data_IF_907675388562
#
_entry.id   IF_907675388562
#
_cell.length_a   1.000
_cell.length_b   1.000
_cell.length_c   1.000
_cell.angle_alpha   90.00
_cell.angle_beta   90.00
_cell.angle_gamma   90.00
#
_symmetry.space_group_name_H-M   'P 1'
#
loop_
_entity.id
_entity.type
_entity.pdbx_description
1 polymer ?
#
# COMPACT_ATOMS: atom_id res chain seq x y z
N UNK A 1 12.20 -13.62 -4.82
CA UNK A 1 12.77 -12.11 -5.39
C UNK A 1 11.87 -11.61 -5.86
N UNK A 2 11.89 -9.94 -6.11
CA UNK A 2 10.84 -9.41 -6.41
C UNK A 2 10.73 -9.25 -8.36
N UNK A 3 9.56 -9.61 -8.52
CA UNK A 3 9.16 -9.81 -10.06
C UNK A 3 8.96 -8.00 -10.78
N UNK A 4 9.11 -8.66 -12.51
CA UNK A 4 8.76 -7.12 -12.98
C UNK A 4 7.50 -6.55 -12.88
N UNK A 5 6.28 -7.41 -12.22
CA UNK A 5 4.99 -6.46 -11.96
C UNK A 5 5.12 -5.70 -10.32
N UNK A 6 6.09 -6.42 -9.80
CA UNK A 6 6.35 -5.64 -8.49
C UNK A 6 6.88 -3.75 -8.63
N UNK A 7 7.60 -3.75 -9.43
CA UNK A 7 8.25 -2.55 -9.79
C UNK A 7 7.13 -1.51 -10.64
N UNK A 8 5.74 -2.22 -11.22
CA UNK A 8 4.90 -1.52 -11.98
C UNK A 8 4.29 -0.66 -11.43
N UNK A 9 3.75 0.48 -11.79
CA UNK A 9 3.34 1.61 -11.27
C UNK A 9 3.26 2.50 -11.58
N UNK A 10 2.85 3.92 -11.40
CA UNK A 10 2.99 4.79 -11.20
C UNK A 10 3.36 6.00 -10.22
N UNK A 11 4.38 6.41 -10.33
CA UNK A 11 5.59 7.11 -9.10
C UNK A 11 5.78 8.65 -9.17
N UNK A 12 5.60 9.38 -8.05
CA UNK A 12 6.18 10.78 -7.89
C UNK A 12 7.38 10.72 -7.39
N UNK A 13 8.42 11.18 -7.96
CA UNK A 13 9.35 11.84 -7.72
C UNK A 13 9.79 12.90 -5.94
N UNK A 14 10.18 12.00 -4.97
CA UNK A 14 10.14 12.49 -3.89
C UNK A 14 11.34 12.90 -4.02
N UNK A 15 12.69 12.28 -4.01
CA UNK A 15 14.34 12.80 -3.84
C UNK A 15 15.05 12.35 -4.93
N UNK A 16 15.95 13.30 -4.70
CA UNK A 16 16.81 12.83 -5.61
C UNK A 16 18.35 13.11 -5.29
N UNK A 17 19.50 12.29 -4.89
CA UNK A 17 20.48 12.36 -4.24
C UNK A 17 20.41 12.62 -3.05
N UNK A 18 19.54 11.86 -2.00
CA UNK A 18 19.03 11.56 -0.72
C UNK A 18 18.31 13.57 -0.12
N UNK A 19 18.24 14.58 -1.40
CA UNK A 19 17.70 15.78 -1.16
C UNK A 19 16.34 15.52 -1.91
N UNK A 20 15.05 16.59 -0.90
CA UNK A 20 13.86 16.36 -1.29
C UNK A 20 13.79 17.06 -3.08
N UNK A 21 13.44 16.71 -3.66
CA UNK A 21 13.28 17.18 -4.86
C UNK A 21 12.69 18.22 -5.24
N UNK A 22 13.20 19.80 -5.68
CA UNK A 22 12.37 20.45 -6.04
C UNK A 22 11.99 20.85 -7.60
N UNK A 23 12.49 19.39 -8.24
CA UNK A 23 11.21 19.29 -9.51
C UNK A 23 10.64 17.73 -9.49
N UNK A 24 9.16 18.44 -9.80
CA UNK A 24 8.56 17.26 -9.85
C UNK A 24 8.44 16.42 -11.38
N UNK A 25 8.42 14.97 -10.84
CA UNK A 25 8.56 14.23 -12.10
C UNK A 25 8.03 12.70 -11.76
N UNK A 26 7.07 12.54 -12.80
CA UNK A 26 6.82 10.97 -12.42
C UNK A 26 7.31 9.69 -13.42
N UNK A 27 7.59 8.90 -12.65
CA UNK A 27 7.79 7.37 -13.20
C UNK A 27 6.95 6.68 -13.37
N UNK A 28 6.40 6.19 -14.88
CA UNK A 28 5.32 5.26 -14.81
C UNK A 28 6.33 4.09 -15.26
N UNK A 29 6.41 2.54 -14.62
CA UNK A 29 6.84 1.23 -15.39
C UNK A 29 5.76 0.60 -15.59
N UNK A 30 5.55 -0.26 -16.56
CA UNK A 30 3.97 -1.16 -17.02
C UNK A 30 4.76 -2.04 -17.97
N UNK A 31 4.11 -3.12 -17.98
CA UNK A 31 4.63 -4.60 -18.82
C UNK A 31 3.33 -4.68 -19.70
N UNK A 32 3.89 -4.68 -20.88
CA UNK A 32 2.88 -5.17 -22.08
C UNK A 32 3.55 -7.06 -22.32
N UNK A 33 2.77 -7.39 -22.23
CA UNK A 33 3.21 -8.97 -22.06
C UNK A 33 4.53 -9.07 -21.89
N UNK A 34 5.47 -9.61 -22.63
CA UNK A 34 6.98 -9.79 -22.37
C UNK A 34 7.86 -8.24 -21.89
N UNK A 35 7.76 -7.32 -22.70
CA UNK A 35 8.22 -5.71 -22.62
C UNK A 35 7.85 -5.37 -21.36
N UNK A 36 8.95 -4.81 -21.36
CA UNK A 36 8.90 -3.85 -19.52
C UNK A 36 9.08 -2.33 -20.30
N UNK A 37 8.41 -1.16 -19.98
CA UNK A 37 8.86 -0.09 -20.59
C UNK A 37 8.43 0.74 -19.13
N UNK A 38 9.64 1.92 -19.36
CA UNK A 38 9.41 3.21 -18.49
C UNK A 38 9.08 4.49 -18.90
N UNK A 39 8.28 5.06 -18.41
CA UNK A 39 7.93 6.68 -19.04
C UNK A 39 7.98 7.67 -18.17
N UNK A 40 9.09 8.09 -18.06
CA UNK A 40 9.09 9.56 -17.03
C UNK A 40 8.51 10.76 -17.73
N UNK A 41 8.10 11.55 -16.84
CA UNK A 41 7.63 13.19 -17.21
C UNK A 41 7.67 13.80 -16.49
N UNK A 42 8.99 14.52 -16.56
CA UNK A 42 9.10 15.66 -16.21
C UNK A 42 8.81 16.84 -16.58
N UNK A 43 9.48 17.64 -17.85
CA UNK A 43 8.84 18.98 -19.09
C UNK A 43 8.73 18.20 -20.16
N UNK A 44 9.98 17.22 -20.28
CA UNK A 44 9.73 16.24 -21.36
C UNK A 44 9.38 15.09 -20.53
N UNK A 45 8.88 14.30 -21.77
CA UNK A 45 8.51 12.84 -21.61
C UNK A 45 9.75 12.07 -22.24
N UNK A 46 10.44 11.47 -21.19
CA UNK A 46 11.34 10.33 -21.64
C UNK A 46 11.09 8.94 -21.65
N UNK A 47 10.92 8.30 -22.55
CA UNK A 47 10.18 7.18 -23.14
C UNK A 47 11.17 5.74 -23.91
N UNK A 48 11.34 4.35 -22.90
CA UNK A 48 11.42 3.75 -23.94
C UNK A 48 11.45 2.11 -23.21
N UNK A 49 12.00 1.18 -23.87
CA UNK A 49 11.86 0.06 -23.03
C UNK A 49 13.17 -0.50 -22.25
N UNK A 50 13.08 -1.34 -21.34
CA UNK A 50 13.47 -1.68 -20.31
C UNK A 50 13.44 -2.98 -19.99
N UNK A 51 14.90 -3.28 -19.44
CA UNK A 51 15.00 -4.91 -18.99
C UNK A 51 15.06 -4.75 -17.28
N UNK A 52 14.62 -5.83 -17.01
CA UNK A 52 14.60 -6.14 -15.16
C UNK A 52 15.11 -7.52 -15.11
N UNK A 53 15.98 -7.66 -14.35
CA UNK A 53 16.50 -8.71 -13.77
C UNK A 53 17.35 -8.84 -12.58
N UNK A 54 16.97 -9.75 -11.73
CA UNK A 54 17.94 -9.65 -10.11
C UNK A 54 17.45 -8.62 -9.25
N UNK A 55 16.42 -7.57 -9.48
CA UNK A 55 16.73 -6.56 -8.78
C UNK A 55 17.28 -4.99 -9.58
N UNK A 56 17.78 -5.39 -10.91
CA UNK A 56 18.21 -4.08 -11.34
C UNK A 56 17.56 -3.78 -12.76
N UNK A 57 17.32 -2.88 -12.98
CA UNK A 57 16.79 -1.98 -14.25
C UNK A 57 17.77 -1.86 -15.40
N UNK A 58 17.50 -1.14 -16.53
CA UNK A 58 18.60 -0.88 -17.60
C UNK A 58 18.14 -0.84 -18.90
N UNK A 59 17.78 0.40 -19.60
CA UNK A 59 16.78 0.77 -20.57
C UNK A 59 17.94 1.73 -20.87
N UNK A 60 17.51 2.40 -22.69
CA UNK A 60 17.64 3.52 -23.02
C UNK A 60 16.44 4.33 -23.39
N UNK A 61 16.27 5.57 -22.62
CA UNK A 61 14.84 6.57 -23.11
C UNK A 61 15.48 7.49 -23.23
N UNK A 62 14.18 7.67 -24.63
CA UNK A 62 14.08 8.95 -25.59
C UNK A 62 13.43 10.07 -25.11
N UNK A 63 13.90 11.63 -25.35
CA UNK A 63 12.83 12.21 -25.09
C UNK A 63 12.49 13.42 -25.80
N UNK A 64 11.14 14.22 -25.95
CA UNK A 64 10.51 14.77 -26.61
C UNK A 64 11.44 15.49 -26.88
N UNK A 65 12.58 16.36 -26.25
CA UNK A 65 13.15 17.07 -26.53
C UNK A 65 12.50 18.87 -26.46
N UNK A 66 11.47 19.20 -25.72
CA UNK A 66 11.83 20.64 -25.50
C UNK A 66 12.24 21.41 -24.28
N UNK A 67 12.46 22.34 -24.68
CA UNK A 67 13.26 23.85 -23.77
C UNK A 67 12.65 23.58 -22.52
N UNK A 68 14.27 23.18 -21.50
CA UNK A 68 13.48 23.12 -20.40
C UNK A 68 14.72 24.11 -19.64
N UNK A 69 14.16 24.25 -17.85
CA UNK A 69 15.15 24.96 -17.20
C UNK A 69 16.40 24.09 -16.32
N UNK A 70 17.11 24.74 -16.13
CA UNK A 70 19.01 23.81 -15.54
C UNK A 70 18.29 22.89 -14.63
N UNK A 71 17.27 23.08 -13.74
CA UNK A 71 16.57 21.95 -12.69
C UNK A 71 16.07 20.78 -13.40
N UNK A 72 15.01 21.34 -14.40
CA UNK A 72 15.02 19.91 -15.10
C UNK A 72 15.64 19.44 -15.86
N UNK A 73 16.10 20.01 -16.88
CA UNK A 73 17.23 19.38 -17.62
C UNK A 73 18.12 18.56 -16.84
N UNK A 74 18.90 18.84 -15.60
CA UNK A 74 19.64 18.16 -14.77
C UNK A 74 19.06 16.40 -14.36
N UNK A 75 17.86 17.06 -13.63
CA UNK A 75 17.19 15.60 -13.41
C UNK A 75 16.62 14.38 -15.10
N UNK A 76 15.96 15.39 -15.95
CA UNK A 76 15.84 14.37 -17.24
C UNK A 76 17.01 13.58 -17.52
N UNK A 77 18.46 14.45 -17.76
CA UNK A 77 19.58 13.81 -17.88
C UNK A 77 20.46 12.52 -16.93
N UNK A 78 20.10 13.10 -15.59
CA UNK A 78 20.47 11.91 -14.61
C UNK A 78 19.52 10.80 -14.71
N UNK A 79 18.62 10.58 -15.08
CA UNK A 79 17.40 9.54 -15.34
C UNK A 79 17.89 8.95 -16.57
N UNK A 80 17.61 9.65 -17.54
CA UNK A 80 18.18 9.11 -18.61
C UNK A 80 19.11 8.34 -18.78
N UNK A 81 20.36 8.95 -18.23
CA UNK A 81 21.41 8.61 -18.12
C UNK A 81 22.02 7.26 -16.97
N UNK A 82 20.84 7.11 -15.75
CA UNK A 82 20.64 6.53 -14.97
C UNK A 82 20.16 5.03 -15.66
N UNK A 83 18.97 4.90 -16.23
CA UNK A 83 18.72 3.97 -16.81
C UNK A 83 19.38 3.18 -17.70
N UNK A 84 20.41 4.03 -18.60
CA UNK A 84 21.14 3.62 -19.30
C UNK A 84 22.47 2.68 -18.67
N UNK A 85 23.12 3.11 -18.00
CA UNK A 85 24.13 2.84 -16.87
C UNK A 85 23.50 1.65 -16.70
N UNK A 86 21.94 1.63 -15.95
CA UNK A 86 21.35 0.79 -14.98
C UNK A 86 21.10 1.47 -13.56
N UNK A 87 20.32 0.65 -12.69
CA UNK A 87 20.06 0.64 -11.45
C UNK A 87 19.74 0.31 -10.77
N UNK A 88 19.97 -0.01 -9.46
CA UNK A 88 19.76 -1.29 -8.57
C UNK A 88 18.02 -0.65 -7.94
N UNK A 89 17.08 -1.52 -7.96
CA UNK A 89 15.80 -1.50 -7.34
C UNK A 89 16.02 -1.69 -6.32
N UNK A 90 15.68 -1.12 -5.11
CA UNK A 90 14.84 -1.71 -3.51
C UNK A 90 13.55 -0.70 -3.54
N UNK A 91 12.65 -1.69 -3.45
CA UNK A 91 11.01 -1.53 -2.82
C UNK A 91 11.14 -1.80 -1.45
N UNK A 92 10.45 -0.78 -1.20
CA UNK A 92 10.37 -0.61 0.32
C UNK A 92 9.09 0.11 0.80
N UNK A 93 8.68 -0.48 1.17
CA UNK A 93 7.01 0.06 1.67
C UNK A 93 6.11 0.67 0.30
N UNK A 94 5.45 1.96 0.47
CA UNK A 94 5.41 2.36 -1.22
C UNK A 94 6.29 3.17 -2.52
N UNK A 95 7.84 2.92 -1.60
CA UNK A 95 8.63 3.44 -2.20
C UNK A 95 9.37 2.72 -3.11
N UNK A 96 9.82 3.25 -4.18
CA UNK A 96 10.33 2.81 -5.33
C UNK A 96 12.13 3.31 -5.10
N UNK A 97 13.28 2.71 -4.42
CA UNK A 97 14.16 3.57 -4.86
C UNK A 97 15.34 3.12 -5.88
N UNK A 98 15.93 4.13 -6.56
CA UNK A 98 16.97 3.75 -7.96
C UNK A 98 18.36 4.12 -7.58
N UNK A 99 19.37 3.32 -7.60
CA UNK A 99 19.99 3.51 -6.87
C UNK A 99 21.31 3.01 -7.65
N UNK A 100 22.39 3.55 -8.48
CA UNK A 100 23.43 3.40 -8.92
C UNK A 100 24.70 3.85 -8.44
N UNK A 101 26.30 3.64 -9.08
CA UNK A 101 27.50 4.41 -9.00
C UNK A 101 27.42 5.93 -8.55
N UNK A 102 26.19 6.86 -9.59
CA UNK A 102 26.34 8.11 -9.59
C UNK A 102 25.37 8.69 -9.48
N UNK A 103 24.26 8.19 -9.04
CA UNK A 103 22.80 8.68 -8.71
C UNK A 103 21.96 8.11 -7.90
N UNK A 104 20.76 8.46 -7.35
CA UNK A 104 19.65 8.27 -6.36
C UNK A 104 18.69 8.52 -7.00
N UNK A 105 17.79 7.77 -6.78
CA UNK A 105 16.36 8.41 -6.87
C UNK A 105 15.49 7.56 -5.78
N UNK A 106 14.51 8.76 -4.70
CA UNK A 106 13.37 7.87 -4.51
C UNK A 106 12.23 8.89 -4.87
N UNK A 107 11.38 7.02 -5.23
CA UNK A 107 9.75 7.67 -5.78
C UNK A 107 9.13 7.09 -4.44
N UNK A 108 7.58 7.55 -4.81
CA UNK A 108 6.58 7.32 -4.01
C UNK A 108 5.52 6.77 -5.02
N UNK A 109 5.34 5.61 -4.51
CA UNK A 109 4.29 4.76 -5.54
C UNK A 109 2.45 5.76 -5.27
N UNK A 110 2.14 6.07 -6.66
CA UNK A 110 0.89 7.12 -6.35
C UNK A 110 -0.35 5.80 -6.80
N UNK A 111 -0.28 5.25 -7.61
CA UNK A 111 -1.09 4.14 -7.66
C UNK A 111 -0.37 2.72 -8.74
N UNK A 112 -1.34 1.72 -8.71
CA UNK A 112 -0.81 0.67 -9.27
C UNK A 112 -1.86 -0.26 -9.71
N UNK A 113 -1.90 -0.34 -11.16
CA UNK A 113 -2.91 -1.63 -11.84
C UNK A 113 -3.71 -2.35 -10.65
N UNK A 114 -2.88 -2.67 -9.71
CA UNK A 114 -3.52 -3.61 -8.86
C UNK A 114 -4.67 -3.12 -7.80
N UNK A 115 -4.49 -1.83 -7.80
CA UNK A 115 -5.25 -1.75 -6.54
C UNK A 115 -6.53 -1.86 -7.63
N UNK A 116 -7.02 -1.96 -8.74
CA UNK A 116 -7.96 -1.93 -9.01
C UNK A 116 -8.72 -3.01 -9.33
N UNK A 117 -7.71 -4.33 -8.47
CA UNK A 117 -7.96 -5.60 -8.79
C UNK A 117 -9.56 -5.72 -7.34
N UNK A 118 -10.50 -6.72 -8.75
CA UNK A 118 -11.73 -7.31 -8.15
C UNK A 118 -13.11 -6.81 -8.67
N UNK A 119 -14.33 -6.08 -7.66
CA UNK A 119 -15.28 -6.02 -8.44
C UNK A 119 -15.56 -4.63 -7.45
N UNK A 120 -16.24 -3.71 -8.05
CA UNK A 120 -16.70 -2.40 -7.50
C UNK A 120 -17.79 -2.10 -8.11
N UNK A 121 -18.37 -1.37 -6.48
CA UNK A 121 -20.08 -0.28 -6.76
C UNK A 121 -19.34 0.82 -7.81
N UNK A 122 -20.02 1.10 -8.60
CA UNK A 122 -20.22 2.94 -9.00
C UNK A 122 -20.81 3.49 -8.13
N UNK A 123 -20.84 4.36 -7.34
CA UNK A 123 -21.36 4.89 -6.20
C UNK A 123 -21.42 6.37 -6.84
N UNK A 124 -20.64 6.92 -7.49
CA UNK A 124 -20.66 8.18 -7.91
C UNK A 124 -20.40 8.27 -9.62
N UNK A 125 -20.90 9.32 -10.18
CA UNK A 125 -20.60 9.53 -11.28
C UNK A 125 -20.62 11.33 -11.21
N UNK A 126 -19.24 11.89 -12.03
CA UNK A 126 -19.35 13.88 -11.35
C UNK A 126 -19.73 14.08 -10.50
N UNK A 127 -19.58 13.03 -9.30
CA UNK A 127 -19.94 13.28 -8.13
C UNK A 127 -21.60 13.34 -7.77
N UNK A 128 -22.32 12.86 -8.55
CA UNK A 128 -23.69 12.17 -8.23
C UNK A 128 -23.55 10.90 -8.09
N UNK A 129 -24.79 10.36 -7.00
CA UNK A 129 -25.27 9.20 -7.02
C UNK A 129 -25.70 8.39 -8.28
N UNK A 130 -25.71 7.23 -8.67
CA UNK A 130 -26.22 6.55 -10.00
C UNK A 130 -27.66 6.23 -9.58
N UNK A 131 -28.88 6.45 -10.48
CA UNK A 131 -29.98 6.25 -10.64
C UNK A 131 -30.15 4.98 -10.26
N UNK A 132 -29.44 3.68 -10.50
CA UNK A 132 -29.88 2.52 -10.36
C UNK A 132 -28.27 1.57 -9.63
N UNK A 133 -28.37 0.96 -9.71
CA UNK A 133 -27.06 -0.31 -9.31
C UNK A 133 -26.36 -0.36 -10.63
N UNK A 134 -24.76 -0.21 -10.36
CA UNK A 134 -23.26 -0.20 -11.61
C UNK A 134 -22.52 -0.51 -10.83
N UNK A 135 -22.01 -1.32 -11.44
CA UNK A 135 -20.43 -2.52 -11.35
C UNK A 135 -20.04 -2.42 -12.13
N UNK A 136 -18.38 -2.66 -11.71
CA UNK A 136 -17.21 -2.12 -12.12
C UNK A 136 -16.12 -3.27 -11.96
N UNK A 137 -16.04 -4.44 -12.99
CA UNK A 137 -14.94 -5.38 -12.69
C UNK A 137 -13.71 -5.17 -13.03
N UNK A 138 -12.47 -5.19 -12.48
CA UNK A 138 -10.97 -5.15 -13.31
C UNK A 138 -10.29 -6.95 -12.28
N UNK A 139 -10.32 -8.00 -13.73
CA UNK A 139 -9.70 -9.00 -13.66
C UNK A 139 -8.40 -8.33 -14.08
N UNK A 140 -6.96 -8.82 -13.22
CA UNK A 140 -5.66 -9.08 -14.04
C UNK A 140 -5.53 -10.01 -15.17
N UNK A 141 -5.27 -9.52 -16.39
CA UNK A 141 -4.78 -10.45 -17.55
C UNK A 141 -3.30 -11.24 -17.14
N UNK A 142 -2.75 -11.16 -16.48
CA UNK A 142 -1.61 -12.21 -16.42
C UNK A 142 -0.23 -11.13 -17.11
N UNK A 143 -0.61 -10.53 -17.89
CA UNK A 143 0.60 -9.79 -18.63
C UNK A 143 0.81 -7.95 -18.71
N UNK A 144 0.34 -7.86 -17.11
CA UNK A 144 0.72 -6.56 -17.12
C UNK A 144 -0.46 -5.71 -17.33
N UNK A 145 -1.65 -5.87 -17.80
CA UNK A 145 -2.58 -5.25 -17.95
C UNK A 145 -4.23 -6.30 -17.51
N UNK A 146 -5.59 -5.56 -17.81
CA UNK A 146 -6.54 -5.88 -17.17
C UNK A 146 -7.43 -6.08 -18.05
N UNK A 147 -8.53 -6.92 -18.01
CA UNK A 147 -9.76 -7.21 -18.18
C UNK A 147 -10.78 -6.38 -17.91
N UNK A 148 -11.76 -5.31 -17.92
CA UNK A 148 -12.38 -4.87 -17.90
C UNK A 148 -13.99 -5.32 -18.03
N UNK A 149 -14.70 -5.37 -16.78
CA UNK A 149 -16.77 -5.38 -17.31
C UNK A 149 -17.09 -4.27 -16.90
N UNK A 150 -17.72 -3.54 -17.41
CA UNK A 150 -18.36 -2.66 -16.64
C UNK A 150 -20.16 -2.51 -17.11
N UNK A 151 -20.85 -2.77 -15.74
CA UNK A 151 -22.52 -3.31 -16.20
C UNK A 151 -23.43 -1.60 -15.75
N UNK A 152 -23.60 -1.49 -16.97
CA UNK A 152 -24.53 0.00 -16.56
C UNK A 152 -26.15 -0.27 -17.01
N UNK A 153 -26.47 -0.08 -18.36
CA UNK A 153 -27.69 -0.42 -19.14
C UNK A 153 -27.07 -1.91 -19.80
N UNK A 154 -25.49 -1.24 -20.42
CA UNK A 154 -25.09 -2.57 -21.32
C UNK A 154 -24.08 -3.22 -20.44
N UNK A 155 -23.19 -4.04 -20.96
CA UNK A 155 -22.35 -4.07 -20.70
C UNK A 155 -20.97 -3.90 -21.11
N UNK A 156 -19.60 -3.09 -21.08
CA UNK A 156 -18.96 -2.78 -21.83
C UNK A 156 -18.00 -3.44 -21.46
N UNK A 157 -17.04 -4.25 -22.07
CA UNK A 157 -15.90 -5.09 -21.93
C UNK A 157 -14.44 -4.66 -22.82
N UNK A 158 -13.35 -4.59 -21.79
CA UNK A 158 -12.38 -4.71 -23.02
C UNK A 158 -11.17 -5.13 -22.02
N UNK A 159 -10.01 -4.77 -22.89
CA UNK A 159 -8.76 -4.93 -21.75
C UNK A 159 -7.95 -3.15 -21.29
N UNK A 160 -8.03 -2.93 -20.25
CA UNK A 160 -6.95 -1.99 -20.28
C UNK A 160 -5.44 -2.32 -19.79
N UNK A 161 -4.66 -1.09 -19.69
CA UNK A 161 -3.31 -1.02 -19.49
C UNK A 161 -3.03 -0.01 -18.78
N UNK A 162 -2.13 0.39 -17.72
CA UNK A 162 -1.25 1.87 -17.30
C UNK A 162 -1.04 2.01 -18.56
N UNK A 163 -0.96 3.30 -19.38
CA UNK A 163 0.19 3.42 -20.28
C UNK A 163 0.60 4.82 -20.16
N UNK A 164 1.42 5.75 -19.76
CA UNK A 164 1.58 7.36 -19.60
C UNK A 164 1.38 7.67 -17.63
N UNK A 165 1.24 6.18 -17.15
CA UNK A 165 0.23 6.79 -15.68
C UNK A 165 -1.38 6.66 -15.80
N UNK A 166 -1.79 6.79 -17.12
CA UNK A 166 -3.46 6.78 -17.18
C UNK A 166 -4.03 5.28 -17.78
N UNK A 167 -4.68 4.65 -16.79
CA UNK A 167 -5.76 3.64 -17.27
C UNK A 167 -6.66 3.93 -18.66
N UNK A 168 -5.86 3.04 -19.50
CA UNK A 168 -6.20 3.23 -21.02
C UNK A 168 -6.78 1.45 -21.74
N UNK A 169 -7.82 1.79 -22.25
CA UNK A 169 -8.19 0.66 -23.43
C UNK A 169 -9.43 0.91 -24.11
N UNK A 170 -9.63 0.10 -24.78
CA UNK A 170 -10.77 0.03 -25.97
C UNK A 170 -12.30 -0.87 -25.38
N UNK A 171 -12.68 -0.35 -25.16
CA UNK A 171 -14.05 -1.18 -24.67
C UNK A 171 -15.15 -1.04 -25.52
N UNK A 172 -15.77 -2.63 -25.49
CA UNK A 172 -16.80 -2.88 -26.63
C UNK A 172 -18.10 -2.75 -25.46
N UNK A 173 -19.30 -2.79 -26.54
CA UNK A 173 -20.14 -2.36 -25.35
C UNK A 173 -21.55 -3.46 -26.34
N UNK A 174 -22.65 -3.94 -25.40
CA UNK A 174 -24.04 -4.56 -25.60
C UNK A 174 -24.92 -3.56 -26.40
N UNK A 175 -25.48 -3.64 -27.38
CA UNK A 175 -26.41 -2.61 -27.94
C UNK A 175 -27.40 -2.88 -27.89
N UNK A 176 -27.78 -2.60 -26.58
CA UNK A 176 -29.26 -2.89 -26.06
C UNK A 176 -29.56 -0.70 -25.86
N UNK A 177 -30.89 -1.12 -26.88
CA UNK A 177 -31.72 0.19 -26.32
C UNK A 177 -31.68 0.81 -24.73
N UNK A 178 -31.37 1.70 -24.34
CA UNK A 178 -30.81 2.30 -22.92
C UNK A 178 -31.64 3.86 -22.69
N UNK A 179 -31.97 4.15 -21.66
CA UNK A 179 -32.16 5.45 -21.37
C UNK A 179 -30.93 6.53 -21.73
N UNK A 180 -31.08 7.53 -22.05
CA UNK A 180 -30.29 8.75 -22.28
C UNK A 180 -29.35 9.21 -20.97
N UNK A 181 -30.14 8.78 -19.97
CA UNK A 181 -28.62 9.43 -19.28
C UNK A 181 -27.55 7.92 -18.70
N UNK A 182 -28.38 6.73 -18.82
CA UNK A 182 -27.05 5.63 -19.12
C UNK A 182 -26.50 5.65 -19.88
N UNK A 183 -27.38 6.04 -21.23
CA UNK A 183 -25.79 6.10 -22.47
C UNK A 183 -24.66 7.02 -21.77
N UNK A 184 -25.37 8.03 -21.64
CA UNK A 184 -24.48 9.31 -21.49
C UNK A 184 -23.00 8.57 -20.00
N UNK A 185 -23.57 7.90 -19.27
CA UNK A 185 -22.83 7.06 -18.36
C UNK A 185 -21.59 5.93 -19.23
N UNK A 186 -22.21 5.53 -20.02
CA UNK A 186 -21.21 4.44 -20.73
C UNK A 186 -20.46 4.84 -21.93
N UNK A 187 -21.10 6.38 -22.38
CA UNK A 187 -19.76 6.90 -23.27
C UNK A 187 -18.98 7.41 -22.53
N UNK A 188 -19.11 7.83 -21.14
CA UNK A 188 -18.34 9.26 -20.70
C UNK A 188 -17.21 7.56 -19.75
N UNK A 189 -17.82 6.68 -19.74
CA UNK A 189 -16.65 5.29 -19.28
C UNK A 189 -15.88 5.21 -20.71
N UNK A 190 -16.50 4.84 -21.79
CA UNK A 190 -15.74 4.42 -23.02
C UNK A 190 -14.63 5.43 -24.01
N UNK A 191 -15.51 6.83 -23.63
CA UNK A 191 -14.47 7.69 -24.27
C UNK A 191 -13.09 8.20 -23.03
N UNK A 192 -13.40 7.85 -21.39
CA UNK A 192 -12.70 7.84 -20.56
C UNK A 192 -11.65 6.75 -20.39
N UNK A 193 -11.93 5.63 -21.08
CA UNK A 193 -10.67 4.53 -21.07
C UNK A 193 -10.10 4.74 -22.43
N UNK A 194 -10.76 5.39 -23.14
CA UNK A 194 -9.96 5.84 -24.58
C UNK A 194 -9.01 7.02 -23.94
N UNK A 195 -9.17 8.06 -23.85
CA UNK A 195 -8.53 9.30 -23.44
C UNK A 195 -7.46 8.81 -22.13
N UNK A 196 -7.72 7.98 -21.01
CA UNK A 196 -7.38 7.57 -20.25
C UNK A 196 -7.84 8.25 -19.24
N UNK A 197 -7.83 7.37 -17.81
CA UNK A 197 -8.18 7.58 -16.76
C UNK A 197 -6.45 7.82 -15.28
N UNK A 198 -6.69 8.86 -14.69
CA UNK A 198 -6.01 8.90 -13.03
C UNK A 198 -6.58 8.24 -12.39
N UNK A 199 -6.04 7.09 -11.70
CA UNK A 199 -6.30 6.14 -10.56
C UNK A 199 -6.22 7.53 -9.52
N UNK A 200 -7.34 7.52 -8.79
CA UNK A 200 -6.74 8.83 -7.14
C UNK A 200 -7.27 7.92 -6.29
N UNK A 201 -6.86 7.68 -5.23
CA UNK A 201 -7.38 6.81 -3.93
C UNK A 201 -7.91 7.78 -2.74
N UNK A 202 -8.89 7.85 -2.40
CA UNK A 202 -10.21 9.17 -1.35
C UNK A 202 -10.30 8.38 -0.27
N UNK A 203 -11.02 8.81 0.46
CA UNK A 203 -12.06 8.29 1.52
C UNK A 203 -13.25 7.66 1.32
N UNK A 204 -13.94 7.35 0.16
CA UNK A 204 -14.94 6.48 -0.53
C UNK A 204 -14.17 5.70 -1.81
N UNK A 205 -12.81 5.44 -1.48
CA UNK A 205 -12.18 4.01 -2.57
C UNK A 205 -11.64 4.90 -3.74
N UNK A 206 -11.67 4.66 -4.93
CA UNK A 206 -11.13 4.61 -6.58
C UNK A 206 -11.90 5.83 -6.66
N UNK A 207 -11.26 6.74 -7.09
CA UNK A 207 -11.55 7.93 -7.97
C UNK A 207 -10.56 7.38 -9.04
N UNK A 208 -11.98 7.72 -10.45
CA UNK A 208 -11.26 7.03 -11.84
C UNK A 208 -11.08 9.05 -12.34
N UNK A 209 -10.29 9.57 -12.94
CA UNK A 209 -10.67 11.23 -13.55
C UNK A 209 -9.94 11.26 -14.62
N UNK A 210 -10.69 11.87 -15.39
CA UNK A 210 -10.24 12.23 -16.89
C UNK A 210 -10.86 13.58 -17.32
N UNK A 211 -10.63 14.07 -18.83
CA UNK A 211 -11.30 14.92 -19.20
C UNK A 211 -12.07 15.03 -19.37
N UNK A 212 -12.55 13.46 -19.15
CA UNK A 212 -14.71 13.47 -19.88
C UNK A 212 -15.63 13.16 -18.91
N UNK A 213 -14.79 13.15 -17.38
CA UNK A 213 -15.33 13.23 -16.27
C UNK A 213 -14.89 12.72 -15.38
N UNK A 214 -15.44 11.88 -13.74
CA UNK A 214 -15.19 11.58 -12.94
C UNK A 214 -16.10 10.06 -12.47
N UNK A 215 -15.52 9.11 -12.00
CA UNK A 215 -15.70 7.52 -11.37
C UNK A 215 -15.95 7.53 -10.07
N UNK A 216 -16.44 7.82 -9.51
CA UNK A 216 -16.10 7.16 -8.06
C UNK A 216 -16.61 5.27 -7.69
N UNK A 217 -15.52 4.74 -7.45
CA UNK A 217 -15.55 3.29 -7.15
C UNK A 217 -15.41 3.10 -6.10
N UNK A 218 -16.18 2.11 -5.33
CA UNK A 218 -16.05 1.48 -3.89
C UNK A 218 -16.03 -0.07 -3.94
N UNK A 219 -14.79 -0.49 -3.60
CA UNK A 219 -14.51 -1.90 -3.64
C UNK A 219 -15.53 -2.91 -2.90
N UNK A 220 -16.27 -3.40 -3.62
CA UNK A 220 -17.43 -4.79 -3.38
C UNK A 220 -16.42 -6.07 -2.18
N UNK A 221 -16.77 -6.14 -1.22
CA UNK A 221 -15.65 -6.69 -0.27
C UNK A 221 -16.16 -7.93 0.47
N UNK A 222 -16.05 -9.07 0.18
CA UNK A 222 -15.68 -10.45 0.47
C UNK A 222 -15.40 -10.79 1.57
N UNK A 223 -15.76 -11.95 2.55
CA UNK A 223 -15.14 -12.13 4.19
C UNK A 223 -13.41 -12.40 3.22
N UNK A 224 -12.74 -12.68 2.46
CA UNK A 224 -11.68 -13.29 1.61
C UNK A 224 -10.77 -11.99 1.82
N UNK A 225 -11.77 -11.10 1.18
CA UNK A 225 -10.52 -9.83 1.21
C UNK A 225 -10.13 -8.51 2.54
N UNK A 226 -11.35 -8.81 3.51
CA UNK A 226 -11.71 -8.68 4.63
C UNK A 226 -10.08 -9.44 6.01
N UNK A 227 -10.22 -11.04 5.09
CA UNK A 227 -9.45 -12.00 6.37
C UNK A 227 -7.76 -11.13 6.52
N UNK A 228 -7.49 -11.11 7.81
CA UNK A 228 -6.07 -11.10 8.58
C UNK A 228 -6.39 -9.94 9.31
N UNK A 229 -5.03 -9.63 9.75
CA UNK A 229 -4.65 -8.84 11.24
C UNK A 229 -4.41 -7.55 10.59
N UNK A 230 -5.01 -6.26 11.28
CA UNK A 230 -5.39 -4.98 11.19
C UNK A 230 -4.83 -4.28 12.71
N UNK A 231 -3.75 -3.26 12.49
CA UNK A 231 -3.28 -2.26 13.13
C UNK A 231 -4.56 -1.20 13.34
N UNK A 232 -5.08 -0.87 14.40
CA UNK A 232 -5.67 0.69 14.00
C UNK A 232 -4.55 1.69 13.91
N UNK A 233 -4.98 2.63 13.43
CA UNK A 233 -4.29 3.57 12.75
C UNK A 233 -4.71 4.74 13.05
N UNK A 234 -6.15 4.99 13.66
CA UNK A 234 -6.74 6.22 13.52
C UNK A 234 -8.17 5.91 14.60
N UNK A 235 -8.76 6.62 15.39
CA UNK A 235 -10.34 6.63 15.50
C UNK A 235 -10.34 8.03 15.63
N UNK A 236 -11.85 8.37 14.67
CA UNK A 236 -12.62 9.40 14.86
C UNK A 236 -11.44 10.37 14.37
N UNK A 237 -10.94 10.39 13.66
CA UNK A 237 -9.21 11.21 12.87
C UNK A 237 -7.95 11.43 13.94
N UNK A 238 -9.02 10.77 15.02
CA UNK A 238 -7.77 11.04 15.61
C UNK A 238 -6.75 9.98 16.04
N UNK A 239 -5.41 10.08 16.75
CA UNK A 239 -4.63 9.17 17.58
C UNK A 239 -5.13 8.05 18.35
N UNK A 240 -5.31 7.10 18.29
CA UNK A 240 -5.62 6.07 18.76
C UNK A 240 -5.20 6.32 20.41
N UNK A 241 -6.03 6.25 21.15
CA UNK A 241 -5.28 6.64 22.69
C UNK A 241 -5.22 5.40 23.34
N UNK A 242 -4.21 4.67 22.78
CA UNK A 242 -3.92 3.07 23.82
C UNK A 242 -2.39 3.26 23.58
N UNK A 243 -1.30 2.80 24.80
CA UNK A 243 -0.14 2.36 24.92
C UNK A 243 0.32 1.30 24.48
N UNK A 244 -0.37 0.18 23.93
CA UNK A 244 -0.28 -0.90 22.88
C UNK A 244 -0.92 -0.95 21.92
N UNK A 245 -0.66 -1.46 21.15
CA UNK A 245 -0.89 -1.01 19.37
C UNK A 245 -2.44 -2.03 19.51
N UNK A 246 -3.76 -1.56 19.14
CA UNK A 246 -5.26 -2.39 19.37
C UNK A 246 -4.99 -2.65 17.92
N UNK A 247 -5.45 -3.95 17.90
CA UNK A 247 -5.41 -4.76 16.56
C UNK A 247 -6.74 -5.73 16.33
N UNK A 248 -7.12 -5.04 15.53
CA UNK A 248 -8.67 -6.45 14.77
C UNK A 248 -8.14 -7.15 13.92
N UNK A 249 -8.79 -8.54 13.99
CA UNK A 249 -8.44 -9.58 13.10
C UNK A 249 -9.85 -9.89 12.73
N UNK A 250 -9.72 -10.64 11.22
CA UNK A 250 -11.30 -10.80 10.64
C UNK A 250 -10.61 -12.35 10.19
N UNK A 251 -11.78 -13.28 10.58
CA UNK A 251 -11.29 -14.63 9.80
C UNK A 251 -12.77 -14.56 9.17
N UNK A 252 -13.01 -15.38 7.47
CA UNK A 252 -13.88 -16.01 7.32
C UNK A 252 -14.81 -16.82 8.37
N UNK A 253 -15.83 -16.58 8.37
CA UNK A 253 -17.02 -17.36 9.13
C UNK A 253 -17.73 -18.39 7.54
N UNK A 254 -18.84 -18.16 8.35
CA UNK A 254 -19.96 -19.58 7.29
C UNK A 254 -20.68 -18.45 6.51
N UNK A 255 -21.23 -18.69 5.20
CA UNK A 255 -21.65 -18.38 4.16
C UNK A 255 -21.08 -16.19 4.08
N UNK A 256 -21.81 -15.33 5.41
CA UNK A 256 -21.65 -14.16 4.95
C UNK A 256 -20.67 -13.33 6.03
N UNK A 257 -20.56 -14.76 6.97
CA UNK A 257 -20.22 -14.06 8.34
C UNK A 257 -19.07 -14.10 8.47
N UNK A 258 -18.47 -12.96 8.98
CA UNK A 258 -17.05 -12.44 9.47
C UNK A 258 -16.65 -12.98 11.40
N UNK A 259 -15.49 -13.76 11.21
CA UNK A 259 -15.45 -14.20 12.95
C UNK A 259 -13.98 -12.81 13.44
N UNK A 260 -14.84 -11.85 14.44
CA UNK A 260 -13.89 -10.65 14.56
C UNK A 260 -13.03 -11.01 15.72
N UNK A 261 -11.77 -10.82 15.98
CA UNK A 261 -11.62 -10.71 17.36
C UNK A 261 -10.81 -9.13 17.25
N UNK A 262 -10.79 -8.72 18.30
CA UNK A 262 -10.31 -6.74 18.78
C UNK A 262 -9.32 -7.07 19.85
N UNK A 263 -8.17 -6.45 20.15
CA UNK A 263 -7.42 -6.58 21.36
C UNK A 263 -7.15 -5.30 21.51
N UNK A 264 -7.52 -4.66 22.25
CA UNK A 264 -7.42 -3.12 22.84
C UNK A 264 -7.06 -3.39 24.68
N UNK A 265 -7.37 -3.05 25.44
CA UNK A 265 -7.17 -3.57 27.05
C UNK A 265 -7.69 -4.89 27.08
N UNK A 266 -9.08 -5.09 26.76
CA UNK A 266 -10.10 -5.96 26.49
C UNK A 266 -9.59 -6.78 25.35
N UNK A 267 -9.50 -7.73 25.26
CA UNK A 267 -10.14 -8.83 24.05
C UNK A 267 -11.57 -9.19 23.81
N UNK A 268 -12.31 -8.30 22.97
CA UNK A 268 -13.42 -8.40 21.96
C UNK A 268 -14.01 -9.46 20.94
N UNK A 269 -14.70 -10.39 21.47
CA UNK A 269 -15.01 -11.71 20.25
C UNK A 269 -16.43 -11.47 20.14
N UNK A 270 -16.40 -11.86 18.59
CA UNK A 270 -17.91 -12.28 18.44
C UNK A 270 -17.76 -12.71 16.37
N UNK A 271 -19.34 -12.55 16.18
CA UNK A 271 -19.29 -12.67 14.83
C UNK A 271 -20.01 -11.36 13.84
N UNK A 272 -19.96 -11.23 12.74
CA UNK A 272 -20.64 -10.24 12.25
C UNK A 272 -20.83 -10.10 10.30
N UNK A 273 -22.11 -10.44 10.29
CA UNK A 273 -22.37 -10.40 8.35
C UNK A 273 -21.84 -9.50 7.62
N UNK A 274 -21.28 -9.97 7.01
CA UNK A 274 -21.28 -8.64 5.51
C UNK A 274 -22.34 -8.72 4.31
N UNK A 275 -22.50 -7.85 4.67
CA UNK A 275 -23.76 -7.51 3.65
C UNK A 275 -23.71 -6.04 2.63
N UNK A 276 -23.41 -5.83 1.45
CA UNK A 276 -23.08 -4.90 0.62
C UNK A 276 -22.02 -3.94 1.12
N UNK A 277 -20.76 -4.30 1.63
CA UNK A 277 -19.82 -3.76 2.47
C UNK A 277 -20.35 -3.68 4.22
N UNK A 278 -21.66 -3.27 4.52
CA UNK A 278 -21.78 -3.19 5.91
C UNK A 278 -21.62 -4.50 7.14
N UNK A 279 -20.45 -4.32 7.76
CA UNK A 279 -20.21 -5.16 8.90
C UNK A 279 -21.21 -4.88 9.90
N UNK A 280 -22.16 -5.69 10.04
CA UNK A 280 -23.24 -5.70 11.02
C UNK A 280 -23.28 -6.93 11.69
N UNK A 281 -23.25 -7.16 13.31
CA UNK A 281 -23.86 -7.96 14.10
C UNK A 281 -25.44 -7.70 14.97
N UNK A 282 -25.78 -9.08 15.25
CA UNK A 282 -26.94 -8.37 15.28
C UNK A 282 -27.14 -8.94 17.60
N UNK A 283 -25.72 -9.25 17.95
CA UNK A 283 -25.35 -9.63 18.91
C UNK A 283 -24.52 -8.32 19.82
N UNK A 284 -24.12 -7.68 20.51
CA UNK A 284 -22.89 -7.50 21.40
C UNK A 284 -21.72 -8.26 21.08
N UNK A 285 -20.65 -7.65 20.55
CA UNK A 285 -19.23 -8.62 20.60
C UNK A 285 -19.23 -8.80 22.45
N UNK A 286 -18.78 -10.27 22.33
CA UNK A 286 -18.20 -10.82 24.04
C UNK A 286 -16.86 -10.06 24.19
N UNK A 287 -17.01 -9.60 25.41
CA UNK A 287 -15.64 -8.39 26.24
C UNK A 287 -15.32 -9.37 27.23
N UNK A 288 -13.68 -9.98 27.19
CA UNK A 288 -13.22 -9.67 28.88
C UNK A 288 -13.52 -8.61 29.74
N UNK A 289 -13.34 -8.91 31.06
CA UNK A 289 -13.43 -8.03 32.33
C UNK A 289 -12.08 -7.66 32.63
N UNK A 290 -11.36 -6.84 31.61
CA UNK A 290 -9.90 -6.45 32.21
C UNK A 290 -10.25 -4.81 32.53
N UNK A 291 -9.47 -4.22 33.44
CA UNK A 291 -9.81 -2.75 33.84
C UNK A 291 -8.65 -1.57 32.52
N UNK A 292 -9.09 -1.72 32.01
CA UNK A 292 -8.45 -0.48 30.56
C UNK A 292 -8.80 0.71 31.13
N UNK A 293 -8.14 1.71 30.33
CA UNK A 293 -8.21 3.04 30.98
C UNK A 293 -9.34 3.66 30.11
N UNK A 294 -10.10 4.88 30.88
CA UNK A 294 -10.74 5.45 30.48
C UNK A 294 -11.10 5.53 28.20
N UNK A 295 -10.11 6.15 28.00
CA UNK A 295 -10.00 6.24 26.26
C UNK A 295 -10.20 4.63 25.89
N UNK A 296 -9.19 3.69 26.47
CA UNK A 296 -9.86 2.41 26.38
C UNK A 296 -10.44 1.87 26.08
N UNK A 297 -11.57 2.14 27.03
CA UNK A 297 -13.12 2.00 27.17
C UNK A 297 -14.14 2.62 26.39
N UNK A 298 -13.44 3.92 26.16
CA UNK A 298 -14.80 4.15 24.81
C UNK A 298 -14.25 3.68 23.15
N UNK A 299 -13.49 3.16 23.03
CA UNK A 299 -12.63 2.70 21.69
C UNK A 299 -13.35 1.24 21.82
N UNK A 300 -13.43 0.42 22.74
CA UNK A 300 -13.70 -0.73 22.86
C UNK A 300 -15.43 -0.57 22.94
N UNK A 301 -15.71 0.51 23.39
CA UNK A 301 -17.59 0.59 23.44
C UNK A 301 -17.82 0.90 22.13
N UNK A 302 -17.28 1.88 21.24
CA UNK A 302 -17.02 2.58 19.62
C UNK A 302 -17.40 1.10 19.11
N UNK A 303 -16.29 0.08 18.80
CA UNK A 303 -16.37 -1.47 18.59
C UNK A 303 -17.67 -2.26 18.55
N UNK A 304 -17.74 -1.98 19.99
CA UNK A 304 -19.23 -2.81 19.74
C UNK A 304 -20.41 -1.99 19.16
N UNK A 305 -20.34 -0.93 19.82
CA UNK A 305 -21.76 -0.41 19.06
C UNK A 305 -21.70 0.27 17.93
N UNK A 306 -20.54 0.36 17.36
CA UNK A 306 -19.99 0.23 15.83
C UNK A 306 -20.61 -1.20 15.14
N UNK A 307 -20.41 -2.03 15.61
CA UNK A 307 -20.91 -3.58 15.03
C UNK A 307 -22.45 -3.78 15.42
N UNK A 308 -23.02 -3.22 16.37
CA UNK A 308 -24.44 -3.55 16.17
C UNK A 308 -25.05 -2.78 15.37
N UNK A 309 -25.03 -1.23 14.86
CA UNK A 309 -25.48 -0.42 14.26
C UNK A 309 -25.32 -0.28 12.65
N UNK A 310 -23.70 -1.47 12.47
CA UNK A 310 -23.12 -1.17 10.86
C UNK A 310 -22.09 -0.73 11.13
N UNK A 311 -21.22 -1.12 10.28
CA UNK A 311 -20.28 -0.49 9.99
C UNK A 311 -19.78 -0.40 8.27
N UNK A 312 -19.79 0.61 7.29
CA UNK A 312 -19.67 0.80 6.03
C UNK A 312 -17.96 0.15 6.26
N UNK A 313 -17.61 -1.05 5.17
CA UNK A 313 -16.46 -0.97 5.09
C UNK A 313 -16.17 -0.42 3.95
N UNK A 314 -15.01 0.49 3.58
CA UNK A 314 -14.29 1.10 2.42
C UNK A 314 -12.10 0.33 2.74
N UNK A 315 -11.95 -0.38 1.45
CA UNK A 315 -10.93 -0.50 1.32
C UNK A 315 -9.97 0.19 0.45
N UNK A 316 -8.84 0.39 0.75
CA UNK A 316 -8.02 1.09 -0.74
C UNK A 316 -6.82 0.88 -0.12
N UNK A 317 -5.92 -0.03 -1.08
CA UNK A 317 -4.60 -0.41 -0.58
C UNK A 317 -4.74 -1.42 0.52
N UNK A 318 -3.71 -1.11 1.26
CA UNK A 318 -3.74 -1.57 2.91
C UNK A 318 -4.33 -1.03 4.05
N UNK A 319 -5.18 -0.27 3.35
CA UNK A 319 -6.17 0.88 4.62
C UNK A 319 -7.59 -0.28 4.62
N UNK A 320 -8.32 -0.28 5.79
CA UNK A 320 -9.66 -1.06 5.15
C UNK A 320 -10.34 0.42 6.79
N UNK A 321 -10.70 1.00 6.04
CA UNK A 321 -11.88 2.56 7.00
C UNK A 321 -12.85 1.39 7.48
N UNK A 322 -13.64 1.70 8.54
CA UNK A 322 -14.85 1.15 8.77
C UNK A 322 -15.42 2.42 9.62
N UNK A 323 -16.74 2.55 9.13
CA UNK A 323 -17.08 3.98 9.57
C UNK A 323 -19.09 3.76 9.61
N UNK A 324 -19.63 4.47 10.65
CA UNK A 324 -21.03 4.88 10.24
C UNK A 324 -20.71 6.12 10.70
N UNK A 325 -22.26 6.58 10.91
CA UNK A 325 -22.60 8.39 11.74
C UNK A 325 -21.92 8.85 12.76
N UNK A 326 -21.22 7.86 13.42
CA UNK A 326 -21.28 7.82 15.14
C UNK A 326 -19.62 7.72 15.09
N UNK A 327 -19.08 6.66 14.42
CA UNK A 327 -17.70 6.29 14.65
C UNK A 327 -17.15 6.11 13.12
N UNK A 328 -15.53 6.55 13.20
CA UNK A 328 -14.39 6.01 11.82
C UNK A 328 -13.43 5.41 12.29
N UNK A 329 -13.03 4.34 12.39
CA UNK A 329 -11.71 3.43 12.39
C UNK A 329 -11.21 3.41 11.31
N UNK A 330 -10.08 3.66 10.89
CA UNK A 330 -8.82 3.63 10.29
C UNK A 330 -8.03 2.33 10.33
N UNK A 331 -8.01 1.03 10.13
CA UNK A 331 -7.54 0.12 10.27
C UNK A 331 -6.20 0.34 9.01
N UNK A 332 -4.86 -0.43 8.99
CA UNK A 332 -3.75 -0.58 8.15
C UNK A 332 -3.61 -2.28 8.53
N UNK A 333 -3.73 -3.29 7.69
CA UNK A 333 -3.64 -4.77 7.12
C UNK A 333 -2.07 -4.93 8.09
N UNK A 334 -1.66 -5.60 8.49
CA UNK A 334 -0.76 -5.68 9.29
C UNK A 334 0.60 -7.08 8.09
N UNK A 335 1.66 -6.53 8.10
CA UNK A 335 2.69 -7.43 6.94
C UNK A 335 3.10 -9.01 7.97
N UNK A 336 2.08 -9.85 7.92
CA UNK A 336 2.33 -10.82 8.65
C UNK A 336 3.98 -11.88 8.38
N UNK A 337 4.92 -11.96 9.29
CA UNK A 337 6.26 -12.75 8.69
C UNK A 337 5.78 -14.24 8.58
N UNK A 338 6.41 -15.08 7.60
CA UNK A 338 6.52 -15.77 7.58
C UNK A 338 6.69 -16.97 8.36
N UNK A 339 6.87 -16.83 9.85
CA UNK A 339 7.33 -17.47 10.89
C UNK A 339 7.44 -18.59 11.03
N UNK A 340 7.89 -19.26 11.23
CA UNK A 340 7.73 -20.78 11.52
C UNK A 340 7.61 -21.36 13.50
N UNK A 341 7.85 -20.40 14.05
CA UNK A 341 8.09 -20.32 15.43
C UNK A 341 7.43 -19.49 16.14
N UNK A 342 6.10 -19.65 16.34
CA UNK A 342 5.31 -18.31 17.17
C UNK A 342 5.31 -17.14 15.95
N UNK A 343 5.21 -16.05 17.06
CA UNK A 343 4.80 -14.65 16.18
C UNK A 343 4.74 -13.38 16.76
N UNK A 344 5.39 -12.43 16.05
CA UNK A 344 5.58 -11.05 16.63
C UNK A 344 4.57 -10.68 17.66
N UNK A 345 5.11 -9.81 18.67
CA UNK A 345 4.42 -9.43 19.28
C UNK A 345 3.83 -7.45 19.04
N UNK A 346 4.83 -7.33 18.39
CA UNK A 346 4.54 -6.06 17.39
C UNK A 346 3.86 -6.53 16.51
N UNK A 347 3.23 -5.61 15.34
CA UNK A 347 2.91 -5.79 14.15
C UNK A 347 3.28 -4.46 13.24
N UNK A 348 4.13 -4.11 12.52
CA UNK A 348 4.34 -3.67 11.40
C UNK A 348 3.26 -3.70 9.83
N UNK A 349 2.95 -2.83 8.87
CA UNK A 349 3.00 -2.55 8.17
C UNK A 349 3.43 -3.02 6.93
N UNK A 350 4.94 -3.15 7.31
CA UNK A 350 5.73 -4.05 6.59
C UNK A 350 6.33 -4.95 7.09
N UNK A 351 7.00 -6.00 6.63
CA UNK A 351 7.91 -7.01 6.87
C UNK A 351 8.68 -7.45 6.36
N UNK A 352 10.36 -7.80 6.27
CA UNK A 352 11.30 -8.45 5.38
C UNK A 352 12.30 -8.86 6.17
N UNK A 353 12.43 -10.06 5.26
CA UNK A 353 13.81 -11.05 5.57
C UNK A 353 15.00 -10.76 5.89
N UNK A 354 15.39 -10.50 7.04
CA UNK A 354 16.92 -10.07 7.24
C UNK A 354 17.90 -10.75 6.72
N UNK A 355 17.86 -11.82 6.85
CA UNK A 355 18.61 -12.94 6.03
C UNK A 355 17.95 -14.00 5.03
N UNK A 356 18.16 -13.07 3.93
CA UNK A 356 17.53 -13.39 2.75
C UNK A 356 17.90 -14.57 1.66
N UNK A 357 18.73 -15.25 1.86
CA UNK A 357 19.19 -16.91 1.45
C UNK A 357 19.16 -18.25 2.66
N UNK A 358 19.05 -17.59 4.22
CA UNK A 358 18.69 -18.45 4.95
C UNK A 358 17.35 -18.85 5.50
N UNK A 359 16.99 -20.26 5.42
CA UNK A 359 15.50 -20.88 5.84
C UNK A 359 14.84 -20.07 5.58
N UNK A 360 13.73 -19.29 6.65
CA UNK A 360 12.34 -19.03 6.55
C UNK A 360 13.00 -17.26 6.48
N UNK A 361 14.24 -16.80 6.36
CA UNK A 361 14.69 -15.41 6.79
C UNK A 361 15.78 -15.24 8.30
N UNK A 362 14.96 -15.95 9.11
CA UNK A 362 15.24 -16.38 10.80
C UNK A 362 14.97 -15.27 11.33
N UNK A 363 15.40 -13.51 11.53
CA UNK A 363 15.26 -12.67 11.72
C UNK A 363 14.09 -11.68 10.76
N UNK A 364 13.21 -11.39 11.22
CA UNK A 364 12.08 -10.31 10.63
C UNK A 364 12.52 -8.76 11.00
N UNK A 365 12.72 -7.66 10.15
CA UNK A 365 12.31 -6.47 10.36
C UNK A 365 11.00 -6.06 10.08
N UNK A 366 10.12 -5.28 11.20
CA UNK A 366 8.94 -4.84 10.99
C UNK A 366 9.33 -3.45 10.84
N UNK A 367 8.05 -3.05 10.06
CA UNK A 367 8.14 -1.24 9.82
C UNK A 367 6.67 -0.98 10.18
N UNK A 368 6.37 -0.10 10.95
CA UNK A 368 5.10 0.45 10.82
C UNK A 368 5.19 1.62 10.49
N UNK A 369 4.84 2.20 9.37
CA UNK A 369 4.69 3.73 8.77
C UNK A 369 3.95 4.74 9.63
N UNK A 370 2.99 4.09 9.63
CA UNK A 370 1.86 4.99 10.82
C UNK A 370 2.36 5.43 12.12
N UNK A 371 3.14 4.50 13.00
CA UNK A 371 3.61 4.41 13.91
C UNK A 371 5.26 5.49 13.77
N UNK A 372 5.70 5.18 12.89
CA UNK A 372 7.17 5.60 12.22
C UNK A 372 8.12 4.74 13.39
N UNK A 373 7.66 3.64 13.52
CA UNK A 373 8.49 2.50 14.22
C UNK A 373 9.18 1.21 13.75
N UNK A 374 10.05 1.21 13.58
CA UNK A 374 10.61 -0.68 13.41
C UNK A 374 11.18 -1.52 14.86
N UNK A 375 10.73 -2.62 14.10
CA UNK A 375 11.04 -3.85 15.61
C UNK A 375 11.67 -4.31 14.47
N UNK A 376 12.31 -5.81 14.97
CA UNK A 376 13.10 -6.87 14.74
C UNK A 376 12.31 -7.73 15.81
N UNK A 377 11.86 -9.11 14.77
CA UNK A 377 11.72 -10.45 15.35
C UNK A 377 12.33 -11.85 15.10
N UNK A 378 12.98 -12.24 16.10
CA UNK A 378 13.71 -13.36 15.87
C UNK A 378 13.16 -14.63 16.14
N UNK A 379 12.97 -15.47 14.87
CA UNK A 379 12.17 -16.61 15.01
C UNK A 379 13.02 -18.00 14.80
N UNK A 380 14.21 -17.73 14.84
CA UNK A 380 15.10 -18.86 15.61
C UNK A 380 14.89 -19.58 17.21
N UNK A 381 15.05 -20.61 17.45
CA UNK A 381 15.28 -21.31 18.62
C UNK A 381 16.26 -21.19 19.53
N UNK A 382 17.35 -20.88 18.58
CA UNK A 382 19.21 -21.65 19.05
C UNK A 382 19.72 -20.22 19.13
N UNK A 383 19.45 -19.26 18.41
CA UNK A 383 20.21 -17.86 17.90
C UNK A 383 19.82 -17.32 18.51
N UNK A 384 20.78 -16.57 19.56
CA UNK A 384 20.60 -14.64 19.89
C UNK A 384 21.31 -14.11 18.37
N UNK A 385 20.21 -12.74 18.00
CA UNK A 385 21.12 -12.50 16.79
C UNK A 385 21.05 -10.80 17.19
N UNK A 386 22.34 -10.47 17.06
CA UNK A 386 22.72 -8.95 17.12
C UNK A 386 22.44 -8.36 16.17
N UNK A 387 21.55 -7.01 15.53
CA UNK A 387 21.22 -6.40 15.18
C UNK A 387 22.12 -5.24 15.23
N UNK A 388 23.09 -4.94 13.77
CA UNK A 388 23.39 -3.03 14.18
C UNK A 388 23.32 -2.72 12.85
N UNK A 389 22.42 -1.40 12.95
CA UNK A 389 22.42 -0.50 11.82
C UNK A 389 22.30 0.97 11.76
N UNK A 390 23.14 1.19 10.94
CA UNK A 390 23.84 2.69 10.42
C UNK A 390 22.72 3.37 9.57
N UNK A 391 22.14 4.56 10.06
CA UNK A 391 21.47 5.22 9.81
C UNK A 391 21.85 7.00 9.09
N UNK A 392 21.28 7.05 8.00
CA UNK A 392 22.38 8.04 7.41
C UNK A 392 21.99 9.59 8.33
N UNK A 393 23.01 10.75 8.28
CA UNK A 393 23.37 11.77 9.36
C UNK A 393 22.19 12.67 9.06
N UNK A 394 21.13 12.32 8.09
CA UNK A 394 19.66 13.28 8.39
C UNK A 394 18.47 12.48 8.71
N UNK A 395 18.61 11.41 9.39
CA UNK A 395 17.67 10.28 10.06
C UNK A 395 16.90 11.32 10.84
N UNK A 396 16.12 11.65 11.26
CA UNK A 396 15.10 12.11 12.53
C UNK A 396 14.61 10.82 13.08
N UNK A 397 15.83 10.40 14.43
CA UNK A 397 15.21 8.91 14.99
C UNK A 397 15.74 9.43 16.07
N UNK A 398 14.86 8.24 17.20
CA UNK A 398 15.21 7.79 18.46
C UNK A 398 15.56 6.31 18.94
N UNK A 399 16.12 5.67 18.97
CA UNK A 399 15.94 4.54 19.83
C UNK A 399 15.00 4.17 21.21
N UNK A 400 14.47 2.62 21.05
CA UNK A 400 13.49 2.41 21.36
C UNK A 400 13.53 1.17 22.51
N UNK A 401 13.31 1.14 23.57
CA UNK A 401 13.43 -0.24 24.85
C UNK A 401 15.08 -0.43 24.97
N UNK A 402 15.08 -1.56 24.58
CA UNK A 402 16.61 -1.75 24.85
C UNK A 402 17.45 -1.88 23.41
N UNK A 403 17.30 -1.09 22.43
CA UNK A 403 17.96 -0.32 21.37
C UNK A 403 18.91 0.64 22.32
N UNK A 404 20.65 0.42 21.92
CA UNK A 404 21.33 1.81 21.99
C UNK A 404 21.49 2.53 20.92
N UNK A 405 21.51 3.45 21.06
CA UNK A 405 21.82 4.64 20.01
C UNK A 405 23.34 5.78 20.06
N UNK A 406 24.09 5.69 19.46
CA UNK A 406 25.36 6.71 19.48
C UNK A 406 25.38 7.30 17.87
N UNK A 407 26.21 8.91 17.87
CA UNK A 407 26.49 9.45 16.14
C UNK A 407 28.04 8.88 16.26
N UNK A 408 28.59 8.37 14.90
CA UNK A 408 29.87 8.14 14.50
C UNK A 408 30.20 9.62 13.68
N UNK A 409 31.69 9.25 13.48
CA UNK A 409 32.72 10.70 13.00
C UNK A 409 31.52 11.35 12.08
N UNK A 410 31.26 10.69 11.19
CA UNK A 410 30.09 10.60 9.87
C UNK A 410 29.09 12.28 10.40
N UNK A 411 28.60 11.82 11.88
CA UNK A 411 27.24 12.22 12.33
C UNK A 411 26.44 11.33 11.74
N UNK A 412 26.73 10.26 11.60
CA UNK A 412 25.73 8.71 11.26
C UNK A 412 25.22 8.38 12.71
N UNK A 413 24.16 7.87 12.47
CA UNK A 413 23.44 6.96 13.72
C UNK A 413 23.89 5.63 13.63
N UNK A 414 24.38 5.06 14.48
CA UNK A 414 24.47 3.49 14.89
C UNK A 414 23.60 3.29 15.86
N UNK A 415 23.06 2.00 15.56
CA UNK A 415 21.69 1.86 16.51
C UNK A 415 21.95 -0.12 16.53
N UNK A 416 22.13 -0.35 18.02
CA UNK A 416 22.16 -1.74 18.18
C UNK A 416 21.55 -2.34 19.26
N UNK A 417 20.92 -3.55 19.03
CA UNK A 417 20.29 -4.41 19.95
C UNK A 417 20.30 -6.18 19.62
N UNK A 418 19.87 -6.62 21.00
CA UNK A 418 20.09 -7.94 20.72
C UNK A 418 18.70 -8.80 20.75
N UNK A 419 18.29 -9.11 20.30
CA UNK A 419 17.17 -10.14 19.84
C UNK A 419 17.07 -11.50 20.56
N UNK A 420 16.96 -12.02 21.17
CA UNK A 420 16.30 -13.24 22.11
C UNK A 420 15.58 -14.08 21.00
N UNK A 421 15.83 -15.58 21.14
CA UNK A 421 14.70 -16.43 20.65
C UNK A 421 13.40 -16.49 20.44
N UNK A 422 12.26 -15.80 19.78
CA UNK A 422 11.05 -16.04 19.68
C UNK A 422 10.55 -14.60 20.46
N UNK A 423 11.39 -13.86 20.43
CA UNK A 423 11.13 -12.58 20.94
C UNK A 423 11.08 -11.46 20.25
N UNK A 424 10.51 -10.43 20.27
CA UNK A 424 10.22 -9.07 19.43
C UNK A 424 11.14 -7.94 20.43
N UNK A 425 11.61 -6.94 19.74
CA UNK A 425 12.40 -6.02 20.28
C UNK A 425 12.27 -5.09 19.48
N UNK A 426 11.73 -3.73 20.16
CA UNK A 426 11.45 -2.41 19.37
C UNK A 426 13.03 -1.68 19.36
N UNK A 427 12.85 -1.10 18.27
CA UNK A 427 14.41 -0.84 17.64
C UNK A 427 14.48 0.57 17.54
N UNK A 428 13.59 1.49 16.70
CA UNK A 428 13.48 3.03 15.97
C UNK A 428 12.21 3.71 16.36
N UNK A 429 12.05 4.46 16.57
CA UNK A 429 11.16 5.58 15.90
C UNK A 429 11.84 6.70 15.44
N UNK A 430 10.48 7.08 13.99
CA UNK A 430 11.05 8.55 13.46
C UNK A 430 11.50 8.47 12.19
N UNK A 431 11.85 9.28 11.27
CA UNK A 431 12.09 9.56 10.09
C UNK A 431 13.38 8.96 9.48
N UNK A 432 13.35 7.74 9.17
CA UNK A 432 14.81 7.07 8.53
C UNK A 432 15.22 7.79 6.60
N UNK A 433 16.31 8.25 6.86
CA UNK A 433 16.47 8.51 5.49
C UNK A 433 18.07 8.34 5.02
N UNK A 434 17.76 6.64 4.36
CA UNK A 434 18.35 5.66 4.13
C UNK A 434 19.66 4.85 5.56
N UNK A 435 19.59 3.71 5.11
CA UNK A 435 20.34 2.85 6.52
C UNK A 435 21.14 1.88 5.57
N UNK A 436 22.14 1.49 6.42
CA UNK A 436 22.46 -0.54 6.18
C UNK A 436 22.18 -0.97 7.45
N UNK A 437 21.85 -2.32 7.63
CA UNK A 437 22.20 -3.43 8.34
C UNK A 437 22.93 -4.56 8.59
N UNK A 438 23.63 -4.94 9.45
CA UNK A 438 24.50 -6.18 9.92
C UNK A 438 23.60 -6.50 11.07
N UNK A 439 23.77 -7.87 10.58
CA UNK A 439 22.98 -9.12 11.96
C UNK A 439 23.92 -10.06 11.59
N UNK A 440 24.32 -10.61 12.75
CA UNK A 440 25.17 -11.72 13.55
C UNK A 440 24.40 -12.80 14.13
N UNK A 441 24.48 -13.64 13.97
CA UNK A 441 23.62 -14.64 14.71
C UNK A 441 24.31 -15.66 15.54
N UNK A 442 24.27 -15.47 17.23
CA UNK A 442 24.80 -16.50 17.97
C UNK A 442 24.20 -17.44 18.59
N UNK A 443 25.24 -18.85 18.49
CA UNK A 443 24.12 -19.86 18.95
C UNK A 443 24.25 -19.50 20.77
N UNK A 444 23.14 -19.89 21.77
CA UNK A 444 22.99 -19.81 22.88
C UNK A 444 23.67 -21.07 23.67
#
# INVERSE_FOLDING_TARGET
MSTADDICGTYTLSHCDGRIASTKATLTIHRCGDTLTAHVTVVNDLRGTVQYENGHIVGSLHSTGNVTGPAQESVEQMLSKGFADGFDIVIELNRLLLKNTNSSFAFVCSSKLSDLNGEHAIIAINGQPPNQEMIMRFIPDGNGGCFVTANVANSLRGSCQLDAGLLRGELATTQVEADESLMRVEKLISEGFQKGFHICNNESGILLQSSEGTIQLCRILSQINLEGVYVLKSFNGGAVPTRNQPIVTFRPGNANEVDISISVANRIRGTAALNQNVLSSEEPLMSTRMMGTEEESKLESAFNVGFQYGLECISSGNELTLKNQDCKFVLVKAAIPEAQHGGSSYKGTYCSKCFKTEGNGLLFRLVNDHEKKWAFYNDTQDFRIHVRATFGARSNIEALDNASMYQNDDGRYIVEVTVNPQSTEMFIEGDVNGFRAHYDAEPI
#
